data_IF_716392287263
#
_entry.id   IF_716392287263
#
_cell.length_a   1.000
_cell.length_b   1.000
_cell.length_c   1.000
_cell.angle_alpha   90.00
_cell.angle_beta   90.00
_cell.angle_gamma   90.00
#
_symmetry.space_group_name_H-M   'P 1'
#
loop_
_entity.id
_entity.type
_entity.pdbx_description
1 polymer ?
#
# COMPACT_ATOMS: atom_id res chain seq x y z
N UNK A 1 9.43 -4.44 1.26
CA UNK A 1 7.76 -4.93 0.78
C UNK A 1 8.19 -4.17 -0.84
N UNK A 2 7.41 -5.14 -1.40
CA UNK A 2 7.51 -4.91 -2.80
C UNK A 2 5.71 -4.70 -3.03
N UNK A 3 4.77 -3.42 -2.29
CA UNK A 3 3.69 -3.03 -2.85
C UNK A 3 3.20 -3.07 -4.16
N UNK A 4 2.00 -3.68 -4.83
CA UNK A 4 1.44 -3.76 -5.62
C UNK A 4 0.67 -2.93 -5.95
N UNK A 5 0.12 -1.87 -4.72
CA UNK A 5 -1.00 -1.12 -4.48
C UNK A 5 0.01 0.73 -4.79
N UNK A 6 0.66 0.68 -5.10
CA UNK A 6 1.59 2.46 -6.00
C UNK A 6 0.23 2.80 -6.89
N UNK A 7 -0.22 2.20 -7.23
CA UNK A 7 -1.30 2.67 -8.17
C UNK A 7 -2.54 3.48 -7.34
N UNK A 8 -2.94 2.62 -6.12
CA UNK A 8 -4.25 3.00 -5.53
C UNK A 8 -3.67 4.43 -4.75
N UNK A 9 -2.44 4.50 -4.41
CA UNK A 9 -1.46 5.55 -3.82
C UNK A 9 -1.53 6.72 -4.66
N UNK A 10 -1.03 6.43 -6.03
CA UNK A 10 -1.04 7.38 -6.72
C UNK A 10 -2.86 8.09 -6.72
N UNK A 11 -3.26 6.92 -7.11
CA UNK A 11 -4.80 7.35 -7.08
C UNK A 11 -5.64 8.45 -6.12
N UNK A 12 -5.28 8.19 -5.25
CA UNK A 12 -5.43 8.83 -3.65
C UNK A 12 -4.77 9.98 -3.88
N UNK A 13 -3.43 10.64 -4.11
CA UNK A 13 -2.87 11.73 -3.96
C UNK A 13 -3.59 12.22 -5.27
N UNK A 14 -3.75 11.78 -6.71
CA UNK A 14 -4.81 12.75 -7.66
C UNK A 14 -5.93 13.12 -7.58
N UNK A 15 -6.50 12.35 -6.81
CA UNK A 15 -8.23 12.53 -6.18
C UNK A 15 -7.78 13.50 -5.05
N UNK A 16 -6.99 13.50 -4.50
CA UNK A 16 -6.86 14.83 -3.31
C UNK A 16 -6.62 16.06 -3.94
N UNK A 17 -6.01 15.44 -5.03
CA UNK A 17 -5.99 17.37 -5.72
C UNK A 17 -7.22 17.46 -6.58
N UNK A 18 -7.63 16.44 -7.37
CA UNK A 18 -8.75 16.84 -8.19
C UNK A 18 -9.92 17.87 -7.08
N UNK A 19 -10.48 16.43 -6.09
CA UNK A 19 -11.40 17.04 -4.97
C UNK A 19 -11.06 18.69 -4.89
N UNK A 20 -10.00 18.82 -4.12
CA UNK A 20 -9.68 20.77 -4.16
C UNK A 20 -10.52 21.57 -5.23
N UNK A 21 -10.56 21.24 -6.51
CA UNK A 21 -11.24 21.86 -7.50
C UNK A 21 -12.32 21.50 -7.45
N UNK A 22 -13.03 20.75 -7.01
CA UNK A 22 -14.55 20.04 -7.53
C UNK A 22 -15.09 21.18 -6.29
N UNK A 23 -14.57 21.09 -5.17
CA UNK A 23 -14.79 22.02 -3.82
C UNK A 23 -15.10 23.64 -3.64
N UNK A 24 -13.54 24.55 -4.57
CA UNK A 24 -13.53 25.27 -4.46
C UNK A 24 -14.20 26.60 -4.54
N UNK A 25 -15.49 26.63 -4.86
CA UNK A 25 -16.17 27.84 -5.28
C UNK A 25 -17.27 28.03 -4.38
N UNK A 26 -16.94 28.89 -3.80
CA UNK A 26 -17.56 30.87 -3.33
C UNK A 26 -17.53 31.12 -5.02
N UNK A 27 -19.09 30.89 -4.98
CA UNK A 27 -19.57 32.71 -6.31
C UNK A 27 -18.78 33.13 -6.68
N UNK A 28 -18.25 32.21 -8.53
CA UNK A 28 -17.82 33.09 -9.21
C UNK A 28 -17.17 32.90 -10.75
N UNK A 29 -16.44 31.28 -10.79
CA UNK A 29 -15.49 31.18 -11.99
C UNK A 29 -16.59 30.32 -12.70
N UNK A 30 -16.41 30.33 -14.27
CA UNK A 30 -16.82 29.45 -15.40
C UNK A 30 -16.76 27.97 -14.55
N UNK A 31 -18.05 27.54 -14.95
CA UNK A 31 -18.29 25.68 -14.88
C UNK A 31 -17.78 25.11 -15.64
N UNK A 32 -17.22 25.33 -16.46
CA UNK A 32 -16.69 24.29 -17.59
C UNK A 32 -15.31 23.73 -16.51
N UNK A 33 -14.03 24.55 -15.86
CA UNK A 33 -13.41 23.87 -15.17
C UNK A 33 -13.84 23.03 -13.98
N UNK A 34 -15.00 23.39 -13.57
CA UNK A 34 -15.30 22.30 -12.11
C UNK A 34 -16.15 20.64 -12.71
N UNK A 35 -16.55 21.52 -13.82
CA UNK A 35 -16.96 19.69 -14.76
C UNK A 35 -16.30 19.82 -15.18
N UNK A 36 -15.32 19.67 -15.76
CA UNK A 36 -13.61 18.97 -16.25
C UNK A 36 -13.06 18.58 -15.00
N UNK A 37 -12.95 18.85 -13.75
CA UNK A 37 -12.31 18.16 -12.71
C UNK A 37 -13.64 17.30 -11.51
N UNK A 38 -14.54 17.17 -11.90
CA UNK A 38 -16.00 16.57 -11.60
C UNK A 38 -16.03 15.25 -12.24
N UNK A 39 -15.62 15.22 -13.73
CA UNK A 39 -15.56 14.30 -14.33
C UNK A 39 -14.09 13.38 -14.27
N UNK A 40 -13.34 14.42 -14.36
CA UNK A 40 -11.78 13.33 -14.12
C UNK A 40 -11.53 13.09 -12.78
N UNK A 41 -12.48 13.59 -11.41
CA UNK A 41 -12.64 13.05 -10.26
C UNK A 41 -12.85 11.59 -10.31
N UNK A 42 -14.11 11.49 -10.83
CA UNK A 42 -15.25 10.43 -11.19
C UNK A 42 -14.43 9.13 -12.09
N UNK A 43 -13.63 9.64 -13.44
CA UNK A 43 -12.92 9.20 -13.77
C UNK A 43 -11.61 7.97 -13.35
N UNK A 44 -11.03 9.15 -12.62
CA UNK A 44 -9.61 8.37 -11.50
C UNK A 44 -10.25 7.46 -10.49
N UNK A 45 -11.38 7.84 -9.64
CA UNK A 45 -11.51 7.18 -8.98
C UNK A 45 -13.08 5.60 -9.30
N UNK A 46 -13.33 5.77 -10.68
CA UNK A 46 -14.20 4.41 -11.11
C UNK A 46 -12.39 3.60 -11.95
N UNK A 47 -11.47 4.14 -12.47
CA UNK A 47 -10.55 3.67 -12.69
C UNK A 47 -9.68 2.49 -11.90
N UNK A 48 -9.43 3.86 -10.48
CA UNK A 48 -8.87 3.21 -9.15
C UNK A 48 -9.24 2.07 -8.55
N UNK A 49 -10.81 2.01 -8.57
CA UNK A 49 -11.83 1.24 -8.22
C UNK A 49 -12.01 -0.31 -8.94
N UNK A 50 -11.74 0.08 -10.40
CA UNK A 50 -12.28 -1.25 -11.56
C UNK A 50 -10.69 -1.75 -11.32
N UNK A 51 -9.66 -1.45 -11.01
CA UNK A 51 -8.51 -1.89 -11.01
C UNK A 51 -8.38 -2.74 -9.54
N UNK A 52 -8.65 -1.61 -8.56
CA UNK A 52 -8.50 -2.54 -6.95
C UNK A 52 -9.84 -1.84 -6.10
N UNK A 53 -10.88 -2.62 -5.96
CA UNK A 53 -11.73 -2.45 -5.02
C UNK A 53 -11.22 -2.13 -3.90
N UNK A 54 -10.26 -2.18 -2.91
CA UNK A 54 -9.91 -1.44 -2.04
C UNK A 54 -9.43 -0.07 -2.00
N UNK A 55 -9.57 0.35 -3.35
CA UNK A 55 -9.71 1.90 -3.09
C UNK A 55 -11.08 2.93 -2.79
N UNK A 56 -11.90 2.22 -2.63
CA UNK A 56 -13.30 2.23 -2.06
C UNK A 56 -13.13 2.60 -0.31
N UNK A 57 -12.02 1.54 -0.01
CA UNK A 57 -11.89 1.53 1.71
C UNK A 57 -11.03 2.79 2.15
N UNK A 58 -9.71 2.31 1.16
CA UNK A 58 -8.43 2.96 1.35
C UNK A 58 -8.74 4.69 1.58
N UNK A 59 -9.72 4.76 0.32
CA UNK A 59 -10.09 6.28 -0.17
C UNK A 59 -10.97 6.78 0.09
N UNK A 60 -12.21 6.79 -0.45
CA UNK A 60 -13.19 6.80 -0.54
C UNK A 60 -13.84 7.26 0.63
N UNK A 61 -13.96 6.37 1.18
CA UNK A 61 -14.67 5.90 2.61
C UNK A 61 -13.82 7.21 3.82
N UNK A 62 -12.79 7.11 3.75
CA UNK A 62 -11.81 8.12 4.54
C UNK A 62 -12.04 9.37 3.79
N UNK A 63 -12.32 9.99 2.37
CA UNK A 63 -12.40 11.11 2.20
C UNK A 63 -13.66 11.61 2.17
N UNK A 64 -15.14 10.57 2.40
CA UNK A 64 -16.44 10.77 2.81
C UNK A 64 -16.60 11.28 4.37
N UNK A 65 -15.61 10.94 5.39
CA UNK A 65 -15.92 10.73 6.43
C UNK A 65 -15.01 12.15 7.11
N UNK A 66 -14.20 12.84 5.93
CA UNK A 66 -13.16 14.09 6.06
C UNK A 66 -14.75 15.06 6.12
N UNK A 67 -15.06 14.75 4.38
CA UNK A 67 -15.83 15.59 4.30
C UNK A 67 -16.92 16.08 5.24
N UNK A 68 -17.60 14.88 5.64
CA UNK A 68 -18.63 15.19 6.61
C UNK A 68 -18.35 16.22 8.06
N UNK A 69 -17.00 16.14 8.49
CA UNK A 69 -16.84 16.37 9.45
C UNK A 69 -16.09 17.59 9.24
N UNK A 70 -15.60 18.56 7.99
CA UNK A 70 -15.61 19.50 7.30
C UNK A 70 -16.97 20.46 7.24
N UNK A 71 -17.72 19.44 6.95
CA UNK A 71 -19.49 20.25 7.14
C UNK A 71 -19.52 20.66 8.72
N UNK A 72 -19.47 19.42 9.15
CA UNK A 72 -19.52 19.52 10.84
C UNK A 72 -18.87 21.00 11.59
N UNK A 73 -17.79 21.21 11.31
CA UNK A 73 -16.86 22.03 11.62
C UNK A 73 -17.09 23.17 10.46
N UNK A 74 -18.65 23.48 9.86
CA UNK A 74 -18.65 24.32 9.35
C UNK A 74 -17.81 25.48 8.25
N UNK A 75 -16.96 24.47 7.77
CA UNK A 75 -16.03 24.31 6.60
C UNK A 75 -16.62 24.32 5.07
N UNK A 76 -17.15 23.57 5.30
CA UNK A 76 -17.53 22.87 3.77
C UNK A 76 -19.23 23.53 3.79
N UNK A 77 -19.58 23.47 2.53
CA UNK A 77 -21.37 24.00 2.31
C UNK A 77 -21.71 22.80 1.77
N UNK A 78 -23.19 22.40 2.58
CA UNK A 78 -23.77 21.14 2.03
C UNK A 78 -23.71 20.72 0.60
N UNK A 79 -23.73 22.07 -0.44
CA UNK A 79 -23.82 21.79 -1.85
C UNK A 79 -22.82 20.88 -2.41
N UNK A 80 -21.25 21.58 -1.94
CA UNK A 80 -19.98 20.67 -1.93
C UNK A 80 -19.57 19.39 -1.40
N UNK A 81 -20.32 19.18 0.19
CA UNK A 81 -20.44 17.86 0.34
C UNK A 81 -21.06 17.02 -0.54
N UNK A 82 -22.60 17.46 -0.69
CA UNK A 82 -23.40 16.57 -1.83
C UNK A 82 -22.34 15.90 -3.38
N UNK A 83 -21.70 17.22 -3.60
CA UNK A 83 -21.39 17.24 -5.23
C UNK A 83 -20.04 16.15 -4.97
N UNK A 84 -19.09 16.62 -4.30
CA UNK A 84 -18.10 15.59 -4.05
C UNK A 84 -18.15 14.11 -3.36
N UNK A 85 -19.68 14.34 -2.80
CA UNK A 85 -19.95 12.41 -2.13
C UNK A 85 -20.24 11.78 -3.52
N UNK A 86 -21.34 12.16 -4.23
CA UNK A 86 -22.11 12.09 -5.44
C UNK A 86 -20.69 11.67 -6.13
N UNK A 87 -19.83 12.23 -6.53
CA UNK A 87 -18.56 12.46 -7.40
C UNK A 87 -17.96 10.73 -6.82
N UNK A 88 -17.69 10.85 -5.83
CA UNK A 88 -17.39 9.72 -5.17
C UNK A 88 -17.71 8.47 -5.60
N UNK A 89 -19.19 8.91 -4.90
CA UNK A 89 -20.22 7.46 -4.73
C UNK A 89 -20.30 6.90 -6.36
N UNK A 90 -20.72 7.66 -7.41
CA UNK A 90 -20.80 7.34 -8.80
C UNK A 90 -19.52 7.02 -8.97
N UNK A 91 -18.22 7.49 -8.90
CA UNK A 91 -17.20 6.44 -9.93
C UNK A 91 -16.62 5.78 -8.73
N UNK A 92 -17.22 5.34 -7.87
CA UNK A 92 -16.78 3.88 -7.17
C UNK A 92 -17.97 2.85 -8.04
N UNK A 93 -19.27 2.91 -7.75
CA UNK A 93 -20.00 2.65 -8.15
C UNK A 93 -19.72 2.11 -10.11
N UNK A 94 -19.32 3.36 -10.45
CA UNK A 94 -19.19 2.62 -11.61
C UNK A 94 -18.03 1.88 -12.36
N UNK A 95 -16.88 2.21 -11.39
CA UNK A 95 -15.53 0.85 -11.29
C UNK A 95 -16.17 0.14 -11.08
N UNK A 96 -17.21 -0.29 -10.18
CA UNK A 96 -17.00 -1.53 -9.63
C UNK A 96 -18.19 -2.34 -10.39
N UNK A 97 -19.34 -1.59 -11.31
CA UNK A 97 -20.16 -1.72 -13.10
C UNK A 97 -19.12 -2.65 -13.96
N UNK A 98 -17.84 -1.74 -14.24
CA UNK A 98 -16.66 -1.87 -15.05
C UNK A 98 -16.29 -2.73 -14.71
N UNK A 99 -15.60 -3.41 -13.39
CA UNK A 99 -15.42 -4.98 -13.19
C UNK A 99 -15.90 -5.82 -13.75
N UNK A 100 -17.37 -5.58 -14.03
CA UNK A 100 -18.06 -7.01 -14.41
C UNK A 100 -17.57 -7.40 -15.91
N UNK A 101 -17.84 -6.60 -16.94
CA UNK A 101 -16.89 -7.36 -18.43
C UNK A 101 -15.39 -7.50 -18.03
N UNK A 102 -14.52 -6.94 -17.40
CA UNK A 102 -13.63 -7.23 -17.07
C UNK A 102 -13.16 -9.09 -16.16
N UNK A 103 -13.98 -9.11 -15.58
CA UNK A 103 -13.78 -9.93 -14.76
C UNK A 103 -13.07 -11.11 -14.72
N UNK A 104 -13.15 -11.48 -16.15
CA UNK A 104 -12.11 -13.09 -16.55
C UNK A 104 -10.48 -12.45 -16.43
N UNK A 105 -10.16 -10.99 -16.58
CA UNK A 105 -9.29 -10.38 -16.63
C UNK A 105 -8.69 -10.32 -15.22
N UNK A 106 -9.24 -10.11 -13.99
CA UNK A 106 -9.08 -9.60 -12.97
C UNK A 106 -9.23 -10.84 -12.04
N UNK A 107 -8.03 -11.11 -11.15
CA UNK A 107 -7.68 -12.35 -10.41
C UNK A 107 -8.63 -11.84 -9.05
N UNK A 108 -8.91 -11.06 -8.38
CA UNK A 108 -9.10 -10.54 -6.65
C UNK A 108 -10.69 -10.23 -7.30
N UNK A 109 -11.44 -11.74 -6.42
CA UNK A 109 -12.99 -11.16 -6.60
C UNK A 109 -13.33 -10.27 -5.37
N UNK A 110 -14.64 -9.61 -5.76
CA UNK A 110 -14.55 -8.83 -4.59
C UNK A 110 -15.45 -9.89 -2.75
N UNK A 111 -15.45 -10.91 -3.41
CA UNK A 111 -15.78 -11.66 -1.92
C UNK A 111 -14.64 -12.42 -1.49
N UNK A 112 -13.07 -12.19 -2.11
CA UNK A 112 -11.81 -12.52 -1.18
C UNK A 112 -11.56 -11.04 -0.39
N UNK A 113 -12.27 -10.27 -0.32
CA UNK A 113 -12.15 -8.75 0.81
C UNK A 113 -13.22 -9.08 2.16
N UNK A 114 -14.41 -10.05 1.70
CA UNK A 114 -15.02 -9.79 2.55
C UNK A 114 -15.28 -10.55 3.89
N UNK A 115 -14.74 -10.85 4.91
CA UNK A 115 -15.09 -11.73 5.65
C UNK A 115 -15.77 -11.75 6.98
N UNK A 116 -16.55 -11.59 6.97
CA UNK A 116 -17.79 -10.79 8.15
C UNK A 116 -17.72 -11.74 9.30
N UNK A 117 -17.69 -13.25 8.76
CA UNK A 117 -18.04 -13.75 10.00
C UNK A 117 -16.28 -14.01 10.85
N UNK A 118 -15.43 -13.70 10.38
CA UNK A 118 -14.22 -13.80 10.91
C UNK A 118 -13.33 -12.37 11.40
N UNK A 119 -14.04 -11.84 11.81
CA UNK A 119 -14.20 -9.99 12.62
C UNK A 119 -13.46 -10.25 13.87
N UNK A 120 -13.61 -11.35 14.78
CA UNK A 120 -12.89 -11.41 16.05
C UNK A 120 -11.65 -12.26 15.63
N UNK A 121 -11.43 -12.98 14.36
CA UNK A 121 -10.20 -13.72 14.48
C UNK A 121 -9.28 -12.71 13.45
N UNK A 122 -10.19 -11.62 12.48
CA UNK A 122 -9.30 -10.53 12.33
C UNK A 122 -8.56 -9.52 13.12
N UNK A 123 -9.48 -8.91 14.56
CA UNK A 123 -8.99 -8.48 15.17
C UNK A 123 -8.15 -8.94 16.29
N UNK A 124 -7.74 -10.71 16.80
CA UNK A 124 -7.12 -11.43 17.08
C UNK A 124 -5.91 -11.56 16.83
N UNK A 125 -5.81 -11.16 15.59
CA UNK A 125 -4.60 -11.45 14.28
C UNK A 125 -3.79 -9.80 14.40
N UNK A 126 -4.68 -9.02 14.42
CA UNK A 126 -4.10 -7.81 14.53
C UNK A 126 -3.55 -7.39 15.70
N UNK A 127 -4.63 -7.91 16.47
CA UNK A 127 -3.79 -7.79 18.11
C UNK A 127 -2.22 -8.53 18.28
N UNK A 128 -2.00 -9.65 17.89
CA UNK A 128 -0.83 -10.19 17.82
C UNK A 128 0.11 -9.99 16.96
N UNK A 129 -0.08 -9.01 15.90
CA UNK A 129 0.80 -8.70 14.97
C UNK A 129 1.44 -7.36 15.57
N UNK A 130 0.68 -6.34 16.46
CA UNK A 130 1.25 -5.76 17.13
C UNK A 130 2.04 -5.88 18.21
N UNK A 131 1.64 -7.44 18.79
CA UNK A 131 2.12 -7.94 19.89
C UNK A 131 4.23 -8.72 19.47
N UNK A 132 4.21 -9.39 18.37
CA UNK A 132 4.95 -9.55 17.51
C UNK A 132 6.25 -8.22 17.24
N UNK A 133 5.26 -7.46 16.06
CA UNK A 133 6.23 -6.47 16.09
C UNK A 133 6.92 -5.29 17.70
N UNK A 134 6.49 -5.38 18.70
CA UNK A 134 6.54 -5.20 20.10
C UNK A 134 8.16 -5.97 20.28
N UNK A 135 7.80 -7.15 20.00
CA UNK A 135 8.86 -8.27 20.71
C UNK A 135 10.14 -7.87 19.99
N UNK A 136 10.48 -7.05 18.71
CA UNK A 136 12.00 -6.67 18.33
C UNK A 136 11.81 -5.19 18.45
N UNK A 137 13.05 -4.99 18.49
CA UNK A 137 13.50 -3.44 18.83
C UNK A 137 13.70 -2.59 17.42
N UNK A 138 13.35 -3.31 16.21
CA UNK A 138 13.16 -2.69 15.04
C UNK A 138 11.71 -2.33 15.18
N UNK A 139 10.88 -3.28 15.61
CA UNK A 139 9.68 -2.71 15.63
C UNK A 139 9.16 -1.84 16.22
N UNK A 140 9.76 -1.97 17.22
CA UNK A 140 9.20 -0.76 18.66
C UNK A 140 9.82 0.33 17.95
N UNK A 141 10.86 0.94 17.16
CA UNK A 141 11.02 1.75 16.12
C UNK A 141 10.26 2.36 15.15
N UNK A 142 10.03 1.29 14.66
CA UNK A 142 8.95 1.72 13.43
C UNK A 142 7.72 2.21 13.81
N UNK A 143 6.91 1.32 14.90
CA UNK A 143 6.08 2.03 15.96
C UNK A 143 6.04 2.69 16.14
N UNK A 144 7.10 3.75 16.76
CA UNK A 144 7.16 4.78 17.64
C UNK A 144 7.02 5.73 16.36
N UNK A 145 7.87 5.74 15.14
CA UNK A 145 7.87 6.59 14.25
C UNK A 145 6.82 6.79 13.37
N UNK A 146 6.13 5.98 13.31
CA UNK A 146 4.66 5.60 12.65
C UNK A 146 3.63 6.56 13.61
N UNK A 147 3.44 6.27 15.11
CA UNK A 147 2.58 6.66 15.73
C UNK A 147 3.03 8.26 16.04
N UNK A 148 4.25 8.44 16.25
CA UNK A 148 5.09 9.52 16.56
C UNK A 148 4.58 10.96 14.99
N UNK A 149 4.15 10.42 13.72
CA UNK A 149 3.82 10.90 12.54
C UNK A 149 2.62 11.28 13.01
N UNK A 150 1.82 10.01 12.91
CA UNK A 150 0.08 10.23 13.14
C UNK A 150 -0.22 11.02 14.29
N UNK A 151 0.63 11.37 15.72
CA UNK A 151 0.75 12.20 16.32
C UNK A 151 0.59 13.55 16.20
N UNK A 152 2.07 13.61 15.20
CA UNK A 152 2.16 14.95 14.41
C UNK A 152 0.79 15.32 13.49
N UNK A 153 0.30 14.21 12.55
CA UNK A 153 -0.74 14.88 11.81
C UNK A 153 -1.94 15.37 12.40
N UNK A 154 -2.72 14.54 14.02
CA UNK A 154 -3.53 15.09 14.55
C UNK A 154 -3.19 16.36 14.70
N UNK A 155 -2.06 16.74 15.39
CA UNK A 155 -1.77 18.09 15.48
C UNK A 155 -1.59 19.51 14.79
N UNK A 156 -1.36 18.91 13.49
CA UNK A 156 -1.36 19.66 12.46
C UNK A 156 -2.76 19.63 11.71
N UNK A 157 -3.72 18.67 12.03
CA UNK A 157 -4.75 18.83 11.74
C UNK A 157 -6.13 19.58 12.59
N UNK A 158 -5.45 19.83 13.67
CA UNK A 158 -5.86 20.36 14.61
C UNK A 158 -6.05 21.97 14.29
N UNK A 159 -5.04 22.33 14.11
CA UNK A 159 -4.52 23.81 13.98
C UNK A 159 -4.51 24.43 12.60
N UNK A 160 -4.69 23.45 11.64
CA UNK A 160 -5.63 23.96 10.50
C UNK A 160 -6.95 24.01 10.02
N UNK A 161 -7.77 23.00 11.19
CA UNK A 161 -9.29 22.89 10.95
C UNK A 161 -9.39 24.28 12.06
N UNK A 162 -8.66 24.96 13.07
CA UNK A 162 -8.99 26.32 13.68
C UNK A 162 -9.12 27.30 12.30
N UNK A 163 -8.03 27.34 11.60
CA UNK A 163 -8.00 28.62 10.44
C UNK A 163 -9.38 28.80 9.27
N UNK A 164 -10.12 27.34 8.97
CA UNK A 164 -10.77 27.62 8.55
C UNK A 164 -10.36 27.33 7.02
N UNK A 165 -9.82 26.74 6.54
CA UNK A 165 -8.93 26.59 5.37
C UNK A 165 -9.24 25.16 5.07
N UNK A 166 -10.09 25.24 4.39
CA UNK A 166 -11.20 24.26 3.81
C UNK A 166 -10.25 23.12 3.29
N UNK A 167 -8.88 23.22 2.33
CA UNK A 167 -8.07 22.89 1.37
C UNK A 167 -6.97 21.75 2.45
N UNK A 168 -6.68 22.66 3.04
CA UNK A 168 -5.51 22.11 4.25
C UNK A 168 -6.17 21.38 5.16
N UNK A 169 -7.74 21.96 5.57
CA UNK A 169 -8.21 21.10 7.06
C UNK A 169 -8.58 19.53 5.94
N UNK A 170 -8.54 19.68 4.85
CA UNK A 170 -9.05 17.99 4.44
C UNK A 170 -7.90 17.27 3.98
N UNK A 171 -6.65 17.97 3.96
CA UNK A 171 -5.10 16.96 3.46
C UNK A 171 -4.98 16.81 4.90
N UNK A 172 -5.03 17.52 5.87
CA UNK A 172 -4.46 17.50 7.42
C UNK A 172 -5.91 16.34 8.12
N UNK A 173 -6.61 16.73 8.09
CA UNK A 173 -7.56 15.44 8.55
C UNK A 173 -7.97 14.07 7.71
N UNK A 174 -7.45 13.69 6.49
CA UNK A 174 -7.28 12.57 5.17
C UNK A 174 -6.12 12.12 6.29
N UNK A 175 -4.72 12.90 6.57
CA UNK A 175 -3.41 12.00 7.15
C UNK A 175 -3.81 11.97 8.85
N UNK A 176 -4.90 12.42 9.31
CA UNK A 176 -5.06 11.84 10.79
C UNK A 176 -5.98 10.65 10.89
N UNK A 177 -7.02 10.81 10.04
CA UNK A 177 -8.64 10.26 10.10
C UNK A 177 -8.36 8.80 9.39
N UNK A 178 -7.91 8.95 8.01
CA UNK A 178 -7.46 7.78 6.78
C UNK A 178 -6.55 6.24 7.86
N UNK A 179 -5.68 6.99 7.91
CA UNK A 179 -5.01 5.41 8.70
C UNK A 179 -6.18 4.78 9.90
N UNK A 180 -6.44 5.79 10.64
CA UNK A 180 -7.87 5.13 11.67
C UNK A 180 -8.86 4.30 11.14
N UNK A 181 -9.51 4.76 10.16
CA UNK A 181 -10.84 4.39 9.52
C UNK A 181 -10.62 3.27 8.97
N UNK A 182 -9.57 3.53 8.12
CA UNK A 182 -9.22 1.77 6.98
C UNK A 182 -9.04 0.80 8.05
N UNK A 183 -8.24 0.76 9.29
CA UNK A 183 -7.92 -0.04 10.38
C UNK A 183 -9.26 -0.38 10.91
N UNK A 184 -10.12 0.24 10.92
CA UNK A 184 -11.32 0.21 11.35
C UNK A 184 -11.59 -0.89 10.11
N UNK A 185 -12.14 -0.05 9.39
CA UNK A 185 -12.62 -0.90 7.92
C UNK A 185 -12.39 -2.55 7.88
N UNK A 186 -11.11 -2.25 7.83
CA UNK A 186 -10.07 -3.92 7.88
C UNK A 186 -10.50 -4.67 8.88
N UNK A 187 -11.04 -4.52 10.54
CA UNK A 187 -11.01 -5.17 11.30
C UNK A 187 -12.58 -5.75 11.22
N UNK A 188 -12.99 -4.75 10.50
CA UNK A 188 -15.17 -5.11 10.27
C UNK A 188 -14.98 -5.90 9.16
N UNK A 189 -14.39 -5.43 8.40
CA UNK A 189 -14.28 -6.66 6.95
C UNK A 189 -14.05 -7.81 7.26
N UNK A 190 -13.43 -8.14 8.60
CA UNK A 190 -13.01 -9.61 9.19
C UNK A 190 -11.31 -9.97 8.42
N UNK A 191 -10.68 -9.16 7.80
CA UNK A 191 -9.77 -9.22 7.18
C UNK A 191 -8.47 -9.27 8.03
N UNK A 192 -7.41 -10.50 7.42
CA UNK A 192 -6.25 -10.55 8.42
C UNK A 192 -4.72 -10.38 7.48
N UNK A 193 -5.28 -9.18 6.07
CA UNK A 193 -4.07 -8.83 5.30
C UNK A 193 -3.54 -7.40 5.76
N UNK A 194 -2.28 -7.46 6.22
CA UNK A 194 -1.88 -6.80 7.26
C UNK A 194 -1.68 -5.51 6.20
N UNK A 195 -1.24 -6.12 5.28
CA UNK A 195 -0.54 -5.18 4.13
C UNK A 195 -2.13 -4.10 3.62
N UNK A 196 -3.90 -4.25 3.97
CA UNK A 196 -4.35 -3.44 3.75
C UNK A 196 -4.20 -1.85 4.93
N UNK A 197 -3.18 -2.44 6.04
CA UNK A 197 -2.86 -1.08 6.53
C UNK A 197 -1.75 0.02 6.12
N UNK A 198 -1.77 -0.57 4.86
CA UNK A 198 -0.52 0.78 4.34
C UNK A 198 -0.87 2.49 4.32
N UNK A 199 -2.08 2.59 4.45
CA UNK A 199 -2.36 4.21 4.68
C UNK A 199 -2.13 4.48 6.12
N UNK A 200 -1.36 3.32 7.54
CA UNK A 200 -0.87 3.85 8.24
C UNK A 200 0.46 4.67 8.14
N UNK A 201 1.28 4.09 6.96
CA UNK A 201 3.28 4.20 6.34
C UNK A 201 2.42 5.82 5.89
N UNK A 202 2.00 5.89 4.86
CA UNK A 202 1.84 7.18 3.98
C UNK A 202 0.98 8.29 4.69
N UNK A 203 -0.34 8.01 4.78
CA UNK A 203 -1.16 9.46 4.94
C UNK A 203 -0.80 10.24 6.16
N UNK A 204 -0.41 9.64 7.22
CA UNK A 204 0.28 10.71 8.23
C UNK A 204 1.10 11.47 7.77
N UNK A 205 2.26 11.41 6.69
CA UNK A 205 3.31 12.07 5.93
C UNK A 205 2.56 13.31 4.91
N UNK A 206 1.04 12.99 4.60
CA UNK A 206 0.69 14.10 3.70
C UNK A 206 0.26 15.47 4.60
N UNK A 207 0.17 15.11 6.01
CA UNK A 207 0.20 16.03 6.86
C UNK A 207 1.34 17.31 6.62
N UNK A 208 2.27 16.80 6.50
CA UNK A 208 3.60 18.02 6.10
C UNK A 208 3.17 18.75 5.09
N UNK A 209 2.44 18.42 4.15
CA UNK A 209 2.39 19.15 2.68
C UNK A 209 1.96 20.23 3.18
N UNK A 210 1.29 20.56 4.36
CA UNK A 210 0.13 21.66 5.04
C UNK A 210 1.10 22.64 5.89
N UNK A 211 2.58 22.43 5.88
CA UNK A 211 3.31 22.87 6.55
C UNK A 211 3.47 24.45 6.34
N UNK A 212 3.88 24.24 5.21
CA UNK A 212 4.38 25.64 4.44
C UNK A 212 3.53 26.56 4.56
N UNK A 213 1.68 26.18 4.48
CA UNK A 213 0.94 27.00 4.59
C UNK A 213 0.77 27.05 6.57
N UNK A 214 1.13 26.83 7.07
CA UNK A 214 1.59 26.74 8.62
C UNK A 214 2.63 27.50 9.08
N UNK A 215 3.67 28.16 8.18
CA UNK A 215 4.52 28.91 8.65
C UNK A 215 4.21 30.13 9.13
N UNK A 216 3.43 30.42 8.95
CA UNK A 216 2.82 31.32 9.34
C UNK A 216 1.71 31.58 10.58
N UNK A 217 1.55 30.49 11.26
CA UNK A 217 1.07 29.69 12.38
C UNK A 217 1.86 29.53 13.32
N UNK A 218 3.54 29.90 13.35
CA UNK A 218 4.51 29.66 14.72
C UNK A 218 4.03 30.82 15.52
N UNK A 219 3.52 31.40 15.07
CA UNK A 219 3.32 32.86 15.76
C UNK A 219 1.90 32.48 17.03
N UNK A 220 0.97 31.68 16.73
CA UNK A 220 -0.01 31.30 17.75
C UNK A 220 -0.29 30.26 18.22
N UNK A 221 0.41 29.22 17.59
CA UNK A 221 0.18 27.76 18.46
C UNK A 221 1.50 27.53 19.58
N UNK A 222 2.34 28.27 18.85
CA UNK A 222 3.99 28.16 20.21
C UNK A 222 3.16 28.71 21.47
N UNK A 223 2.06 30.12 21.56
CA UNK A 223 2.16 30.71 23.00
C UNK A 223 1.25 29.79 24.11
N UNK A 224 0.51 28.66 23.51
CA UNK A 224 -0.01 27.88 24.71
C UNK A 224 0.39 26.63 24.69
N UNK A 225 1.32 25.91 23.72
CA UNK A 225 2.12 24.56 24.08
C UNK A 225 3.61 25.19 24.59
N UNK A 226 3.90 26.09 24.04
CA UNK A 226 5.48 27.04 24.98
C UNK A 226 4.78 27.92 26.72
N UNK A 227 3.69 27.58 26.73
CA UNK A 227 3.25 28.12 28.15
C UNK A 227 3.79 27.37 29.32
N UNK A 228 3.87 25.84 28.59
CA UNK A 228 4.55 24.78 29.66
C UNK A 228 5.44 24.68 29.87
N UNK A 229 6.87 25.43 29.09
CA UNK A 229 8.05 25.13 29.16
C UNK A 229 8.39 26.10 29.90
N UNK A 230 9.84 26.47 30.21
CA UNK A 230 10.63 27.05 31.17
C UNK A 230 10.94 28.48 29.98
N UNK A 231 10.88 29.26 29.75
CA UNK A 231 10.79 31.15 29.08
C UNK A 231 12.27 30.75 28.94
N UNK A 232 13.20 31.18 27.86
CA UNK A 232 13.31 32.82 27.15
C UNK A 232 13.37 32.67 25.27
N UNK A 233 13.26 33.55 24.97
CA UNK A 233 13.56 34.53 23.94
C UNK A 233 14.50 33.90 22.70
N UNK A 234 14.86 32.95 22.55
CA UNK A 234 16.03 32.47 21.40
C UNK A 234 15.26 31.59 20.83
N UNK A 235 13.80 31.23 20.52
CA UNK A 235 13.13 29.68 19.18
C UNK A 235 12.86 30.75 18.64
N UNK A 236 13.11 31.82 17.64
CA UNK A 236 12.74 32.25 16.85
C UNK A 236 13.44 31.61 15.40
N UNK A 237 14.87 31.89 15.79
CA UNK A 237 15.93 31.39 14.82
C UNK A 237 16.21 30.13 14.97
N UNK A 238 15.82 29.44 16.16
CA UNK A 238 15.85 27.65 16.50
C UNK A 238 14.61 26.79 15.47
N UNK A 239 13.73 27.76 15.21
CA UNK A 239 12.56 26.96 14.69
C UNK A 239 12.74 26.99 12.77
N UNK A 240 12.75 28.15 12.39
CA UNK A 240 13.08 27.90 11.21
C UNK A 240 14.78 27.13 10.79
N UNK A 241 15.76 27.61 11.67
CA UNK A 241 16.93 26.11 11.52
C UNK A 241 16.51 24.77 12.03
N UNK A 242 14.95 24.75 12.60
CA UNK A 242 14.56 23.31 12.94
C UNK A 242 13.88 22.86 12.16
N UNK A 243 13.14 23.26 10.96
CA UNK A 243 12.52 22.76 9.91
C UNK A 243 13.35 22.69 8.49
N UNK A 244 14.19 24.02 8.47
CA UNK A 244 15.39 23.73 7.71
C UNK A 244 16.47 22.55 8.06
N UNK A 245 16.52 22.34 9.50
CA UNK A 245 17.45 21.51 10.14
C UNK A 245 17.21 20.68 9.66
N UNK A 246 15.58 19.52 10.34
CA UNK A 246 14.81 18.76 10.05
C UNK A 246 15.28 18.55 8.38
N UNK A 247 14.34 19.37 7.37
CA UNK A 247 14.63 19.41 6.16
C UNK A 247 16.29 19.13 5.46
N UNK A 248 17.25 19.58 5.82
CA UNK A 248 18.40 18.95 5.50
C UNK A 248 18.94 18.31 6.30
N UNK A 249 18.40 17.30 7.58
CA UNK A 249 19.06 16.35 7.98
C UNK A 249 18.38 15.61 7.39
N UNK A 250 16.86 15.37 6.95
CA UNK A 250 16.18 14.49 5.83
C UNK A 250 16.99 14.37 4.57
N UNK A 251 17.13 15.21 3.86
CA UNK A 251 17.91 15.49 2.98
C UNK A 251 19.11 15.27 3.00
N UNK A 252 19.80 15.16 4.10
CA UNK A 252 21.19 14.69 4.24
C UNK A 252 21.10 13.52 4.75
N UNK A 253 20.70 13.19 5.57
CA UNK A 253 19.97 11.80 5.60
C UNK A 253 19.85 10.81 4.71
N UNK A 254 18.38 10.70 3.81
CA UNK A 254 18.69 10.76 2.35
C UNK A 254 19.87 10.80 1.39
N UNK A 255 20.38 11.70 1.50
CA UNK A 255 21.44 11.74 0.43
C UNK A 255 22.41 11.10 0.79
N UNK A 256 22.85 10.68 2.11
CA UNK A 256 24.10 9.82 2.76
C UNK A 256 23.79 8.54 3.31
N UNK A 257 22.26 8.26 3.06
CA UNK A 257 21.55 6.99 3.32
C UNK A 257 21.08 6.39 1.81
N UNK A 258 21.24 6.65 0.69
CA UNK A 258 20.47 6.34 -0.22
C UNK A 258 21.35 6.16 -1.61
N UNK A 259 22.74 6.41 -1.24
CA UNK A 259 23.85 5.70 -2.07
C UNK A 259 24.41 4.11 -1.10
N UNK A 260 24.15 4.23 0.21
CA UNK A 260 24.18 2.72 0.72
C UNK A 260 23.36 2.02 0.31
N UNK A 261 22.42 2.70 0.71
CA UNK A 261 20.60 1.90 0.08
C UNK A 261 20.52 1.20 -0.98
N UNK A 262 20.91 1.93 -2.07
CA UNK A 262 20.76 1.78 -3.48
C UNK A 262 22.36 1.01 -3.93
N UNK A 263 23.23 1.12 -3.16
CA UNK A 263 24.55 -0.04 -3.26
C UNK A 263 24.27 -1.26 -2.35
N UNK A 264 23.24 -1.41 -1.35
CA UNK A 264 22.76 -3.07 -0.66
C UNK A 264 21.90 -2.95 -2.00
N UNK A 265 21.07 -2.00 -2.44
CA UNK A 265 19.68 -3.62 -3.34
C UNK A 265 20.08 -3.39 -4.87
N UNK A 266 21.46 -2.79 -5.05
CA UNK A 266 21.51 -2.71 -6.52
C UNK A 266 22.83 -4.10 -7.06
N UNK A 267 22.88 -4.76 -5.54
CA UNK A 267 23.94 -6.18 -6.22
C UNK A 267 22.98 -6.83 -5.78
N UNK A 268 22.36 -7.69 -6.72
CA UNK A 268 22.12 -8.90 -6.79
C UNK A 268 22.67 -10.09 -5.81
N UNK A 269 21.32 -10.30 -5.18
CA UNK A 269 21.90 -11.33 -3.61
C UNK A 269 22.70 -12.59 -3.89
N UNK A 270 23.70 -12.87 -3.38
CA UNK A 270 24.80 -13.99 -4.36
C UNK A 270 23.73 -15.22 -4.18
N UNK A 271 22.81 -15.53 -3.44
CA UNK A 271 21.77 -16.71 -3.14
C UNK A 271 21.07 -16.40 -4.52
N UNK A 272 20.16 -15.34 -4.72
CA UNK A 272 19.86 -15.34 -5.69
C UNK A 272 20.17 -15.14 -7.24
N UNK A 273 21.41 -14.82 -7.22
CA UNK A 273 22.08 -15.26 -8.73
C UNK A 273 22.58 -16.93 -9.16
N UNK A 274 22.29 -17.75 -7.65
CA UNK A 274 23.24 -18.52 -7.52
C UNK A 274 21.77 -19.30 -8.69
N UNK A 275 20.37 -18.79 -8.26
CA UNK A 275 19.12 -19.85 -8.67
C UNK A 275 18.97 -19.36 -10.35
N UNK A 276 18.89 -17.77 -10.52
CA UNK A 276 19.12 -17.39 -12.21
C UNK A 276 19.54 -17.95 -12.43
N UNK A 277 21.41 -18.33 -12.51
CA UNK A 277 22.55 -18.82 -13.20
C UNK A 277 22.04 -19.91 -13.65
N UNK A 278 21.86 -21.22 -12.16
CA UNK A 278 21.22 -22.10 -12.95
C UNK A 278 19.85 -22.30 -13.57
N UNK A 279 19.50 -21.58 -13.25
CA UNK A 279 17.85 -21.81 -14.51
C UNK A 279 18.22 -21.49 -15.76
N UNK A 280 18.92 -20.39 -15.63
CA UNK A 280 19.16 -19.94 -17.25
C UNK A 280 19.90 -20.89 -18.11
N UNK A 281 20.87 -21.53 -17.29
CA UNK A 281 22.40 -22.63 -17.73
C UNK A 281 21.48 -24.14 -18.14
N UNK A 282 20.30 -24.65 -17.24
CA UNK A 282 19.52 -25.26 -17.48
C UNK A 282 18.73 -25.28 -18.68
N UNK A 283 18.34 -23.88 -18.77
CA UNK A 283 17.00 -23.94 -19.93
C UNK A 283 15.84 -24.68 -19.62
N UNK A 284 15.61 -25.28 -18.52
CA UNK A 284 14.30 -25.91 -18.04
C UNK A 284 13.21 -25.15 -17.51
N UNK A 285 12.44 -25.32 -17.24
CA UNK A 285 10.88 -25.19 -17.02
C UNK A 285 11.13 -25.75 -15.49
N UNK A 286 10.75 -24.99 -14.24
CA UNK A 286 10.58 -24.84 -12.90
C UNK A 286 9.33 -24.46 -12.03
N UNK A 287 8.88 -24.49 -10.96
CA UNK A 287 7.90 -23.60 -10.36
C UNK A 287 8.77 -23.29 -9.21
N UNK A 288 7.41 -22.67 -8.19
CA UNK A 288 7.56 -21.99 -6.77
C UNK A 288 6.66 -21.60 -6.64
N UNK A 289 6.42 -21.46 -4.65
CA UNK A 289 5.61 -20.34 -4.58
C UNK A 289 5.66 -19.12 -4.74
N UNK A 290 4.00 -18.38 -4.63
CA UNK A 290 3.86 -17.17 -4.91
C UNK A 290 5.29 -16.00 -4.39
N UNK A 291 5.64 -16.57 -3.26
CA UNK A 291 6.29 -15.49 -2.23
C UNK A 291 7.96 -15.48 -2.72
N UNK A 292 7.98 -16.75 -2.85
CA UNK A 292 10.07 -17.72 -3.42
C UNK A 292 9.93 -17.14 -4.78
N UNK A 293 8.97 -17.43 -5.69
CA UNK A 293 9.59 -17.72 -7.11
C UNK A 293 9.50 -16.14 -7.21
N UNK A 294 9.25 -14.97 -6.67
CA UNK A 294 9.19 -13.43 -7.73
C UNK A 294 10.14 -13.11 -7.94
N UNK A 295 11.47 -13.42 -6.64
CA UNK A 295 12.92 -13.06 -7.37
C UNK A 295 13.71 -13.75 -8.41
N UNK A 296 13.97 -14.92 -8.29
CA UNK A 296 14.04 -15.75 -9.30
C UNK A 296 13.83 -15.22 -11.15
N UNK A 297 12.12 -15.62 -10.58
CA UNK A 297 11.65 -14.98 -11.99
C UNK A 297 11.33 -13.72 -12.66
N UNK A 298 12.00 -13.05 -11.70
CA UNK A 298 12.21 -11.51 -12.26
C UNK A 298 13.52 -10.95 -12.45
N UNK A 299 14.21 -11.99 -12.47
CA UNK A 299 16.12 -11.71 -12.74
C UNK A 299 16.72 -12.43 -13.76
N UNK A 300 16.15 -13.70 -13.77
CA UNK A 300 16.61 -14.73 -14.97
C UNK A 300 15.80 -14.13 -15.86
N UNK A 301 16.90 -14.94 -17.05
CA UNK A 301 17.26 -14.35 -18.29
C UNK A 301 15.46 -14.38 -19.16
N UNK A 302 15.04 -15.94 -18.99
CA UNK A 302 13.75 -15.87 -19.27
C UNK A 302 12.45 -16.01 -18.67
N UNK A 303 12.17 -15.09 -17.74
CA UNK A 303 11.31 -14.79 -16.83
C UNK A 303 9.94 -16.31 -17.09
N UNK A 304 9.55 -16.46 -18.15
CA UNK A 304 8.62 -17.91 -19.13
C UNK A 304 9.08 -19.02 -17.26
N UNK A 305 10.26 -18.93 -18.32
CA UNK A 305 10.54 -20.80 -17.12
C UNK A 305 10.50 -21.14 -15.43
N UNK A 306 9.88 -19.85 -14.90
CA UNK A 306 9.78 -19.88 -13.61
C UNK A 306 8.39 -20.06 -13.20
N UNK A 307 7.21 -20.85 -13.20
CA UNK A 307 6.10 -21.05 -13.09
C UNK A 307 5.12 -20.62 -12.05
N UNK A 308 4.45 -20.16 -11.16
CA UNK A 308 3.90 -19.86 -10.03
C UNK A 308 2.69 -21.18 -9.78
N UNK A 309 2.99 -21.79 -8.56
CA UNK A 309 1.86 -22.58 -8.36
C UNK A 309 1.80 -21.91 -7.01
N UNK A 310 0.76 -23.38 -6.19
CA UNK A 310 0.30 -23.23 -4.95
C UNK A 310 0.99 -24.54 -4.25
N UNK A 311 1.06 -24.87 -2.99
CA UNK A 311 1.80 -26.12 -2.03
C UNK A 311 0.94 -26.99 -2.71
N UNK A 312 -0.29 -27.49 -3.23
CA UNK A 312 -0.98 -28.40 -4.25
C UNK A 312 -1.00 -28.44 -5.65
N UNK A 313 -0.37 -27.86 -5.99
CA UNK A 313 0.81 -27.74 -7.39
C UNK A 313 -0.51 -26.97 -8.74
N UNK A 314 -1.65 -26.92 -8.24
CA UNK A 314 -2.42 -25.71 -8.93
C UNK A 314 -1.67 -24.59 -9.15
N UNK A 315 -1.59 -24.22 -10.79
CA UNK A 315 -0.98 -23.16 -11.55
C UNK A 315 -1.09 -21.69 -10.99
N UNK A 316 -0.90 -20.58 -10.42
CA UNK A 316 -0.81 -19.60 -9.62
C UNK A 316 -1.78 -18.60 -10.28
N UNK A 317 -2.87 -18.23 -10.41
CA UNK A 317 -3.44 -17.25 -10.72
C UNK A 317 -3.09 -15.50 -10.62
N UNK A 318 -2.73 -15.38 -9.49
CA UNK A 318 -2.35 -14.49 -9.33
C UNK A 318 -1.24 -13.23 -8.85
N UNK A 319 -0.77 -12.36 -9.82
CA UNK A 319 -0.17 -11.59 -9.95
C UNK A 319 1.18 -12.54 -10.76
N UNK A 320 0.59 -13.52 -11.89
CA UNK A 320 1.49 -14.01 -12.70
C UNK A 320 0.77 -14.19 -14.22
N UNK A 321 1.26 -14.32 -14.81
CA UNK A 321 0.83 -14.79 -16.06
C UNK A 321 0.74 -16.14 -16.58
N UNK A 322 -0.66 -16.07 -16.52
CA UNK A 322 -1.47 -17.30 -16.62
C UNK A 322 -0.41 -18.12 -17.77
N UNK A 323 -0.18 -17.14 -19.12
CA UNK A 323 0.68 -18.30 -20.14
C UNK A 323 1.60 -18.97 -19.53
N UNK A 324 2.43 -18.49 -18.55
CA UNK A 324 3.29 -19.12 -18.58
C UNK A 324 3.36 -20.68 -17.94
N UNK A 325 2.02 -20.76 -17.43
CA UNK A 325 1.43 -22.33 -16.73
C UNK A 325 1.14 -23.06 -18.20
N UNK A 326 0.95 -22.76 -19.28
CA UNK A 326 0.34 -22.97 -20.60
C UNK A 326 1.39 -24.42 -21.10
N UNK A 327 1.15 -25.42 -21.15
CA UNK A 327 1.64 -26.39 -21.48
C UNK A 327 3.46 -26.85 -21.05
N UNK A 328 3.66 -26.26 -19.30
CA UNK A 328 5.12 -25.70 -18.77
C UNK A 328 5.16 -27.08 -18.26
N UNK A 329 6.34 -27.57 -18.59
CA UNK A 329 6.82 -28.84 -18.02
C UNK A 329 7.92 -28.78 -16.93
N UNK A 330 7.43 -28.72 -15.94
CA UNK A 330 7.86 -28.58 -14.27
C UNK A 330 8.76 -29.86 -14.25
N UNK A 331 9.96 -29.09 -14.22
CA UNK A 331 11.07 -30.22 -14.12
C UNK A 331 12.19 -30.01 -12.70
N UNK A 332 11.81 -28.74 -12.25
CA UNK A 332 12.49 -28.43 -10.87
C UNK A 332 11.40 -27.63 -9.96
N UNK A 333 11.44 -27.23 -8.66
CA UNK A 333 10.95 -26.66 -7.82
C UNK A 333 12.14 -25.72 -6.75
N UNK A 334 11.53 -24.28 -6.93
CA UNK A 334 12.21 -23.43 -5.98
C UNK A 334 12.06 -22.94 -4.94
N UNK A 335 12.53 -23.58 -3.41
CA UNK A 335 12.40 -22.91 -2.12
C UNK A 335 12.78 -22.12 -1.61
N UNK A 336 12.33 -21.72 -0.26
CA UNK A 336 12.79 -21.14 0.52
C UNK A 336 12.81 -21.70 2.26
N UNK A 337 12.63 -21.04 3.39
CA UNK A 337 12.79 -21.42 4.53
C UNK A 337 11.29 -20.76 4.75
N UNK A 338 10.67 -20.15 4.35
CA UNK A 338 8.93 -19.60 4.21
C UNK A 338 8.29 -20.72 3.37
N UNK A 339 8.56 -20.89 2.25
CA UNK A 339 7.88 -22.05 1.65
C UNK A 339 7.66 -22.95 1.97
N UNK A 340 5.83 -22.99 1.80
CA UNK A 340 5.10 -24.90 2.39
C UNK A 340 5.69 -25.55 1.68
N UNK A 341 6.06 -26.69 2.01
CA UNK A 341 6.29 -28.25 1.80
C UNK A 341 4.96 -28.63 0.62
N UNK A 342 5.47 -29.06 -0.87
CA UNK A 342 4.58 -29.02 -2.39
C UNK A 342 4.09 -30.67 -1.65
N UNK A 343 2.80 -31.15 -1.76
CA UNK A 343 1.80 -32.14 -1.92
C UNK A 343 1.99 -32.29 -3.73
N UNK A 344 2.25 -33.67 -3.41
CA UNK A 344 2.71 -34.36 -4.49
C UNK A 344 1.29 -35.72 -4.49
N UNK A 345 0.26 -35.50 -5.52
CA UNK A 345 -0.87 -36.37 -5.95
C UNK A 345 -0.42 -37.78 -6.00
N UNK A 346 0.24 -38.66 -6.82
CA UNK A 346 0.77 -40.02 -7.08
C UNK A 346 2.16 -40.04 -6.91
N UNK A 347 2.93 -40.99 -6.03
CA UNK A 347 4.43 -41.23 -6.05
C UNK A 347 5.36 -39.85 -6.40
N UNK A 348 5.17 -39.11 -4.88
CA UNK A 348 6.48 -38.28 -5.52
C UNK A 348 7.63 -37.66 -5.71
N UNK A 349 8.64 -37.43 -6.87
CA UNK A 349 9.29 -37.53 -7.39
C UNK A 349 10.63 -37.39 -6.55
N UNK A 350 10.32 -37.57 -5.02
CA UNK A 350 11.27 -37.14 -3.45
C UNK A 350 12.26 -38.59 -3.99
N UNK A 351 11.88 -39.60 -4.65
CA UNK A 351 13.03 -40.48 -4.50
C UNK A 351 14.41 -40.72 -5.38
N UNK A 352 13.81 -38.82 -6.75
CA UNK A 352 15.19 -39.13 -7.50
C UNK A 352 15.48 -37.07 -7.60
N UNK A 353 14.98 -36.59 -6.34
CA UNK A 353 15.59 -35.55 -6.41
C UNK A 353 17.03 -35.03 -5.78
N UNK A 354 17.29 -34.56 -6.76
CA UNK A 354 18.85 -33.69 -6.23
C UNK A 354 18.49 -31.98 -6.32
N UNK A 355 19.32 -31.94 -4.74
CA UNK A 355 19.05 -30.33 -4.09
C UNK A 355 20.13 -29.81 -4.21
N UNK A 356 20.10 -29.08 -5.39
CA UNK A 356 20.95 -27.68 -5.51
C UNK A 356 21.05 -26.72 -4.11
N UNK A 357 21.40 -26.36 -3.21
CA UNK A 357 22.14 -25.51 -2.53
C UNK A 357 22.00 -24.13 -3.01
N UNK A 358 21.32 -22.99 -3.00
CA UNK A 358 21.89 -21.65 -3.67
C UNK A 358 21.55 -21.19 -2.30
N UNK A 359 22.14 -21.33 -1.01
CA UNK A 359 21.86 -20.09 0.73
C UNK A 359 20.79 -20.64 0.90
N UNK A 360 19.80 -19.26 0.85
CA UNK A 360 18.25 -19.10 1.18
C UNK A 360 17.32 -19.71 0.42
N UNK A 361 17.56 -20.29 -0.76
CA UNK A 361 17.08 -21.44 -1.85
C UNK A 361 17.42 -22.43 -1.70
N UNK A 362 16.77 -23.39 -2.35
CA UNK A 362 17.11 -24.72 -2.86
C UNK A 362 15.96 -24.87 -3.89
N UNK A 363 16.79 -25.93 -4.87
CA UNK A 363 16.11 -26.02 -6.22
C UNK A 363 16.20 -28.04 -5.76
N UNK A 364 14.89 -28.00 -5.98
CA UNK A 364 14.71 -29.61 -5.90
C UNK A 364 14.63 -29.83 -7.35
N UNK A 365 15.52 -30.27 -8.04
CA UNK A 365 15.56 -31.05 -9.59
C UNK A 365 15.13 -32.12 -9.65
N UNK A 366 14.31 -32.80 -10.53
CA UNK A 366 13.64 -34.39 -10.21
C UNK A 366 13.32 -34.91 -11.97
N UNK A 367 14.39 -33.87 -12.61
CA UNK A 367 14.29 -34.52 -14.33
C UNK A 367 14.85 -35.68 -14.32
N UNK A 368 14.47 -36.64 -15.32
CA UNK A 368 13.46 -35.75 -16.32
C UNK A 368 12.17 -36.21 -15.74
N UNK A 369 11.52 -36.44 -14.74
CA UNK A 369 10.18 -36.26 -14.14
C UNK A 369 9.80 -34.81 -14.28
N UNK A 370 8.37 -34.91 -14.78
CA UNK A 370 7.73 -33.70 -15.02
C UNK A 370 6.55 -33.68 -14.05
N UNK A 371 6.34 -32.43 -13.20
CA UNK A 371 5.42 -32.79 -12.11
C UNK A 371 3.44 -32.59 -12.86
N UNK A 372 2.94 -33.30 -12.25
CA UNK A 372 1.89 -32.83 -13.26
C UNK A 372 1.31 -31.32 -12.55
N UNK A 373 1.44 -30.40 -13.27
CA UNK A 373 0.68 -29.22 -12.68
C UNK A 373 -1.16 -29.34 -13.07
N UNK A 374 -1.99 -28.83 -12.09
CA UNK A 374 -3.21 -29.13 -12.06
C UNK A 374 -3.71 -27.34 -12.51
N UNK A 375 -4.74 -27.31 -13.23
CA UNK A 375 -5.45 -26.19 -13.35
C UNK A 375 -5.49 -25.18 -12.74
N UNK A 376 -5.60 -23.91 -12.49
CA UNK A 376 -5.82 -22.87 -11.39
C UNK A 376 -7.07 -23.51 -11.05
N UNK A 377 -7.15 -22.91 -9.69
CA UNK A 377 -8.81 -23.04 -8.89
C UNK A 377 -9.11 -21.45 -9.30
N UNK A 378 -10.14 -21.19 -9.56
CA UNK A 378 -11.14 -20.05 -10.37
C UNK A 378 -11.44 -19.56 -8.92
#
# INVERSE_FOLDING_TARGET
MTTYYSGTVIGAVVTLGLLRRVNIMRSGGAGRHVMGATLATAGVVAFCTMTNPLYALWFVLPAGAVLLVLRVCSQLSSRALCRAGLVLCVGTALGMALRIPFAHSIVATTEDYWHLRDIGASLAYHARQVSDTLATRAGIASLCITLGMWIASIVIALAVVRRGKVVHSFIALSACLGPFIVAVAVIVMGSEATRYLQPWAFLPFLALTVLPGVEFAARGISRRILAWLPARESIGTLRAAGVVGAAIFLGVVCALTMPRINATVSVVDADLRCVTDWVDASGRTGAGLFWTMRAPKAYAADPRQIVQVDDQLHAGSWLANRHDAVNAQVTFFITDADSYPFSFPDASPAGAMDVISCGRYAIHDFYPVVAPLKPAER
#
